data_IF_867662170961
#
_entry.id   IF_867662170961
#
_cell.length_a   1.000
_cell.length_b   1.000
_cell.length_c   1.000
_cell.angle_alpha   90.00
_cell.angle_beta   90.00
_cell.angle_gamma   90.00
#
_symmetry.space_group_name_H-M   'P 1'
#
loop_
_entity.id
_entity.type
_entity.pdbx_description
1 polymer ?
#
# COMPACT_ATOMS: atom_id res chain seq x y z
N UNK A 1 -4.26 -15.47 4.98
CA UNK A 1 -5.64 -15.10 4.64
C UNK A 1 -5.84 -14.55 3.23
N UNK A 2 -7.27 -14.78 2.61
CA UNK A 2 -7.35 -14.44 1.46
C UNK A 2 -8.87 -13.83 0.78
N UNK A 3 -8.42 -12.93 -0.22
CA UNK A 3 -9.72 -12.90 -0.74
C UNK A 3 -10.02 -12.98 -2.60
N UNK A 4 -10.54 -13.86 -3.02
CA UNK A 4 -10.71 -14.18 -3.70
C UNK A 4 -12.28 -13.28 -4.74
N UNK A 5 -11.47 -12.81 -5.71
CA UNK A 5 -12.99 -11.83 -6.25
C UNK A 5 -13.86 -12.81 -7.56
N UNK A 6 -13.74 -13.73 -7.84
CA UNK A 6 -14.30 -14.94 -9.01
C UNK A 6 -14.30 -15.58 -7.97
N UNK A 7 -14.66 -16.55 -7.00
CA UNK A 7 -14.58 -17.69 -6.57
C UNK A 7 -15.88 -16.97 -5.50
N UNK A 8 -15.63 -15.74 -4.80
CA UNK A 8 -16.16 -15.22 -3.82
C UNK A 8 -16.20 -16.10 -2.72
N UNK A 9 -15.14 -15.98 -2.19
CA UNK A 9 -14.52 -16.66 -1.00
C UNK A 9 -13.70 -15.80 -0.02
N UNK A 10 -13.61 -15.56 1.43
CA UNK A 10 -12.61 -15.77 1.90
C UNK A 10 -12.25 -16.49 2.69
N UNK A 11 -10.76 -17.14 2.59
CA UNK A 11 -10.47 -18.11 3.33
C UNK A 11 -9.24 -18.05 3.51
N UNK A 12 -8.67 -19.25 4.62
CA UNK A 12 -7.75 -19.03 5.43
C UNK A 12 -6.46 -20.41 5.36
N UNK A 13 -5.47 -20.55 5.08
CA UNK A 13 -4.68 -21.69 5.28
C UNK A 13 -4.24 -22.11 6.30
N UNK A 14 -4.75 -23.10 6.81
CA UNK A 14 -3.45 -23.97 8.05
C UNK A 14 -2.37 -24.64 7.84
N UNK A 15 -1.25 -24.29 8.22
CA UNK A 15 -0.42 -24.88 8.43
C UNK A 15 -0.34 -25.64 9.25
N UNK A 16 0.43 -27.33 8.87
CA UNK A 16 0.33 -28.28 9.76
C UNK A 16 1.74 -28.52 10.06
N UNK A 17 2.47 -27.24 9.84
CA UNK A 17 4.51 -27.42 10.31
C UNK A 17 5.21 -28.39 8.92
N UNK A 18 4.34 -28.82 8.48
CA UNK A 18 5.21 -29.89 7.19
C UNK A 18 5.21 -29.35 5.74
N UNK A 19 5.03 -27.95 5.64
CA UNK A 19 4.40 -28.01 4.42
C UNK A 19 3.33 -28.22 3.85
N UNK A 20 2.26 -28.56 4.47
CA UNK A 20 1.23 -28.90 3.87
C UNK A 20 -0.21 -28.01 4.58
N UNK A 21 -0.66 -27.52 3.48
CA UNK A 21 -1.63 -26.22 3.68
C UNK A 21 -3.22 -26.98 3.60
N UNK A 22 -3.99 -26.74 4.87
CA UNK A 22 -5.46 -27.15 4.83
C UNK A 22 -6.29 -25.93 4.36
N UNK A 23 -6.93 -25.86 3.81
CA UNK A 23 -8.17 -24.70 2.91
C UNK A 23 -9.19 -24.68 4.25
N UNK A 24 -9.71 -23.17 4.81
CA UNK A 24 -10.54 -22.37 5.40
C UNK A 24 -11.10 -22.06 5.28
N UNK A 25 -12.22 -22.37 4.82
CA UNK A 25 -13.29 -20.91 4.38
C UNK A 25 -13.50 -19.96 5.63
N UNK A 26 -13.56 -18.91 6.11
CA UNK A 26 -14.06 -17.83 6.24
C UNK A 26 -15.44 -17.99 5.88
N UNK A 27 -15.61 -17.34 4.65
CA UNK A 27 -17.18 -16.45 4.17
C UNK A 27 -16.65 -17.25 2.07
N UNK A 28 -18.19 -18.00 2.13
CA UNK A 28 -18.10 -18.74 0.68
C UNK A 28 -18.90 -17.87 -0.49
N UNK A 29 -19.32 -16.82 0.08
CA UNK A 29 -20.60 -16.22 -0.74
C UNK A 29 -19.40 -14.72 -0.84
N UNK A 30 -18.70 -14.30 -0.78
CA UNK A 30 -18.47 -13.04 -0.38
C UNK A 30 -18.37 -12.12 -1.82
N UNK A 31 -19.41 -12.10 -2.59
CA UNK A 31 -19.44 -11.77 -3.71
C UNK A 31 -18.10 -10.20 -4.39
N UNK A 32 -17.07 -10.84 -5.15
CA UNK A 32 -16.43 -9.69 -5.56
C UNK A 32 -15.67 -9.35 -3.94
N UNK A 33 -15.31 -10.08 -3.19
CA UNK A 33 -14.15 -10.04 -2.20
C UNK A 33 -12.93 -9.57 -2.96
N UNK A 34 -12.30 -8.41 -2.42
CA UNK A 34 -11.17 -7.33 -3.26
C UNK A 34 -9.66 -6.91 -2.28
N UNK A 35 -10.26 -6.88 -0.60
CA UNK A 35 -9.30 -6.87 -0.03
C UNK A 35 -9.42 -7.41 1.06
N UNK A 36 -8.10 -7.87 2.12
CA UNK A 36 -8.81 -8.36 3.03
C UNK A 36 -7.74 -7.64 4.28
N UNK A 37 -7.43 -7.69 5.64
CA UNK A 37 -6.46 -7.29 6.49
C UNK A 37 -6.84 -8.28 7.59
N UNK A 38 -5.54 -8.62 8.06
CA UNK A 38 -5.67 -9.49 9.44
C UNK A 38 -4.99 -8.43 10.67
N UNK A 39 -6.26 -8.17 11.53
CA UNK A 39 -5.46 -7.01 12.97
C UNK A 39 -6.80 -8.26 13.63
N UNK A 40 -6.02 -7.73 15.02
CA UNK A 40 -6.89 -7.77 16.03
C UNK A 40 -7.66 -6.47 16.30
N UNK A 41 -8.96 -6.74 16.01
CA UNK A 41 -10.05 -5.88 15.96
C UNK A 41 -10.93 -5.29 17.19
N UNK A 42 -11.28 -6.19 18.48
CA UNK A 42 -11.51 -6.33 19.56
C UNK A 42 -10.62 -6.48 20.63
N UNK A 43 -9.34 -6.60 20.44
CA UNK A 43 -8.54 -6.22 21.13
C UNK A 43 -8.10 -7.36 22.58
N UNK A 44 -8.53 -8.51 21.96
CA UNK A 44 -8.59 -10.05 22.73
C UNK A 44 -7.03 -10.98 22.20
N UNK A 45 -6.05 -9.93 21.41
CA UNK A 45 -5.16 -10.74 21.36
C UNK A 45 -4.68 -11.63 20.25
N UNK A 46 -6.18 -12.25 19.69
CA UNK A 46 -6.26 -13.13 18.34
C UNK A 46 -6.47 -12.49 17.35
N UNK A 47 -5.56 -12.82 16.07
CA UNK A 47 -6.13 -12.08 15.13
C UNK A 47 -7.31 -12.46 13.96
N UNK A 48 -8.15 -11.35 13.84
CA UNK A 48 -9.34 -11.08 13.29
C UNK A 48 -8.93 -10.75 11.47
N UNK A 49 -10.17 -11.30 10.60
CA UNK A 49 -10.46 -10.53 9.60
C UNK A 49 -11.44 -9.86 9.16
N UNK A 50 -10.77 -8.81 8.69
CA UNK A 50 -11.55 -7.83 8.08
C UNK A 50 -10.90 -8.10 6.28
N UNK A 51 -12.91 -7.65 5.70
CA UNK A 51 -12.39 -7.93 4.32
C UNK A 51 -13.63 -7.03 3.72
N UNK A 52 -13.34 -6.51 2.46
CA UNK A 52 -14.27 -5.67 1.60
C UNK A 52 -14.43 -6.42 0.19
N UNK A 53 -15.97 -6.47 0.24
CA UNK A 53 -16.56 -7.11 -1.26
C UNK A 53 -17.37 -6.22 -2.38
N UNK A 54 -16.53 -5.50 -3.19
CA UNK A 54 -17.13 -5.05 -4.41
C UNK A 54 -18.47 -5.07 -4.84
N UNK A 55 -18.86 -5.94 -5.37
CA UNK A 55 -19.78 -7.07 -5.93
C UNK A 55 -21.05 -7.18 -4.61
N UNK A 56 -20.78 -7.55 -3.28
CA UNK A 56 -21.68 -7.44 -2.57
C UNK A 56 -22.37 -6.09 -1.74
N UNK A 57 -21.09 -5.57 -2.09
CA UNK A 57 -21.83 -4.03 -1.56
C UNK A 57 -21.49 -4.55 0.22
N UNK A 58 -20.94 -4.87 0.46
CA UNK A 58 -20.25 -5.35 2.22
C UNK A 58 -18.87 -5.44 2.16
N UNK A 59 -18.73 -4.75 3.64
CA UNK A 59 -17.73 -4.86 4.38
C UNK A 59 -18.00 -5.77 5.76
N UNK A 60 -17.46 -6.81 6.11
CA UNK A 60 -17.10 -7.86 7.05
C UNK A 60 -15.98 -7.44 7.62
N UNK A 61 -16.48 -7.87 9.19
CA UNK A 61 -15.27 -8.36 10.10
C UNK A 61 -15.63 -10.16 10.27
N UNK A 62 -14.93 -10.51 10.91
CA UNK A 62 -14.87 -12.08 11.58
C UNK A 62 -14.16 -11.98 12.41
N UNK A 63 -14.33 -12.44 13.59
CA UNK A 63 -13.95 -12.38 15.12
C UNK A 63 -13.24 -13.69 15.13
N UNK A 64 -11.72 -14.07 15.44
CA UNK A 64 -11.14 -14.97 15.71
C UNK A 64 -11.71 -15.40 16.83
N UNK A 65 -12.34 -16.54 17.53
CA UNK A 65 -12.70 -16.67 18.75
C UNK A 65 -11.97 -18.41 19.44
N UNK A 66 -11.00 -18.31 18.70
CA UNK A 66 -10.21 -19.56 19.29
C UNK A 66 -9.18 -19.45 20.32
N UNK A 67 -10.17 -20.08 21.43
CA UNK A 67 -8.94 -20.54 22.70
C UNK A 67 -7.99 -21.62 22.67
N UNK A 68 -6.37 -21.24 22.31
CA UNK A 68 -5.77 -22.19 22.07
C UNK A 68 -6.06 -23.72 21.37
N UNK A 69 -6.51 -23.73 20.33
CA UNK A 69 -6.85 -24.79 19.68
C UNK A 69 -6.09 -24.65 18.36
N UNK A 70 -5.86 -25.12 17.22
CA UNK A 70 -4.49 -25.12 16.44
C UNK A 70 -5.32 -24.83 15.20
N UNK A 71 -6.60 -25.12 15.61
CA UNK A 71 -7.85 -24.47 14.54
C UNK A 71 -8.35 -23.22 14.96
N UNK A 72 -8.19 -21.91 14.43
CA UNK A 72 -9.57 -20.78 14.74
C UNK A 72 -10.97 -21.19 14.28
N UNK A 73 -11.71 -20.96 14.94
CA UNK A 73 -13.01 -21.05 14.46
C UNK A 73 -13.41 -19.22 14.18
N UNK A 74 -13.83 -19.05 12.76
CA UNK A 74 -14.27 -18.05 12.46
C UNK A 74 -15.82 -17.71 12.40
N UNK A 75 -16.16 -15.75 13.17
CA UNK A 75 -17.65 -15.92 12.97
C UNK A 75 -17.42 -14.67 12.18
N UNK A 76 -18.59 -14.97 10.99
CA UNK A 76 -18.66 -13.68 10.04
C UNK A 76 -19.16 -12.25 10.73
N UNK A 77 -18.97 -11.32 10.99
CA UNK A 77 -19.51 -10.23 11.53
C UNK A 77 -19.68 -8.92 10.16
N UNK A 78 -21.07 -9.03 10.28
CA UNK A 78 -20.80 -7.63 9.03
C UNK A 78 -20.88 -6.17 10.20
N UNK A 79 -19.90 -5.39 8.87
CA UNK A 79 -19.53 -4.23 9.31
C UNK A 79 -21.02 -3.36 8.72
N UNK A 80 -20.96 -3.56 7.65
CA UNK A 80 -21.65 -2.59 6.72
C UNK A 80 -22.42 -3.64 5.37
N UNK A 81 -23.60 -3.79 5.12
CA UNK A 81 -23.86 -4.64 3.55
C UNK A 81 -24.76 -3.47 2.86
N UNK A 82 -24.28 -2.07 3.11
CA UNK A 82 -25.64 -1.46 1.98
C UNK A 82 -24.29 -0.71 1.41
N UNK A 83 -22.90 -0.67 1.14
CA UNK A 83 -22.45 0.25 0.32
C UNK A 83 -22.21 -0.84 -0.86
N UNK A 84 -22.08 0.35 -2.10
CA UNK A 84 -22.25 -0.30 -3.35
C UNK A 84 -20.50 -0.53 -3.73
N UNK A 85 -19.54 -1.44 -4.18
CA UNK A 85 -18.63 -1.29 -4.24
C UNK A 85 -17.70 -0.66 -3.80
N UNK A 86 -17.24 -1.54 -2.53
CA UNK A 86 -15.92 -1.14 -1.23
C UNK A 86 -14.63 -1.49 -2.17
N UNK A 87 -13.69 -0.53 -2.35
CA UNK A 87 -12.44 -1.00 -3.16
C UNK A 87 -11.28 -0.99 -2.61
N UNK A 88 -11.49 0.42 -1.50
CA UNK A 88 -10.07 0.45 -0.91
C UNK A 88 -10.90 0.30 1.32
N UNK A 89 -9.80 -0.21 2.13
CA UNK A 89 -10.10 -0.37 3.53
C UNK A 89 -8.81 0.19 4.20
N UNK A 90 -8.69 1.13 4.55
CA UNK A 90 -7.62 1.64 5.91
C UNK A 90 -8.17 1.35 7.45
N UNK A 91 -7.43 1.00 8.53
CA UNK A 91 -7.70 1.00 9.68
C UNK A 91 -6.73 1.74 10.71
N UNK A 92 -7.68 2.11 11.64
CA UNK A 92 -6.77 2.94 12.83
C UNK A 92 -7.85 3.76 13.66
N UNK A 93 -7.62 3.77 14.82
CA UNK A 93 -8.14 4.81 15.99
C UNK A 93 -8.62 6.32 15.30
N UNK A 94 -9.57 6.53 15.04
CA UNK A 94 -10.34 7.82 14.13
C UNK A 94 -10.98 8.70 15.11
N UNK A 95 -11.64 8.05 16.32
CA UNK A 95 -12.05 8.84 18.00
C UNK A 95 -11.10 8.86 18.82
N UNK A 96 -10.05 8.21 18.92
CA UNK A 96 -9.08 8.13 19.83
C UNK A 96 -9.21 7.76 21.27
N UNK A 97 -10.74 6.55 21.12
CA UNK A 97 -10.83 5.77 22.37
C UNK A 97 -10.24 4.47 22.28
N UNK A 98 -9.17 4.29 21.76
CA UNK A 98 -8.44 3.05 21.75
C UNK A 98 -8.59 2.19 20.99
N UNK A 99 -9.71 1.62 20.18
CA UNK A 99 -10.30 0.75 19.29
C UNK A 99 -10.24 1.40 17.95
N UNK A 100 -10.03 -0.01 17.10
CA UNK A 100 -9.60 0.45 15.67
C UNK A 100 -10.44 0.37 15.11
N UNK A 101 -10.68 1.70 14.10
CA UNK A 101 -12.36 1.90 13.34
C UNK A 101 -11.83 1.66 11.71
N UNK A 102 -13.01 1.80 10.81
CA UNK A 102 -12.64 1.34 9.49
C UNK A 102 -13.01 2.07 8.46
N UNK A 103 -11.81 2.79 7.79
CA UNK A 103 -12.96 3.65 6.57
C UNK A 103 -12.27 3.22 5.31
N UNK A 104 -13.56 3.56 4.75
CA UNK A 104 -13.69 2.74 3.49
C UNK A 104 -13.75 3.85 2.22
N UNK A 105 -13.48 4.05 1.04
CA UNK A 105 -13.56 4.43 -0.23
C UNK A 105 -15.03 3.20 -1.17
N UNK A 106 -15.73 3.92 -1.30
CA UNK A 106 -17.14 3.39 -1.85
C UNK A 106 -17.01 3.67 -3.37
N UNK A 107 -16.55 2.45 -4.32
CA UNK A 107 -16.53 3.04 -5.57
C UNK A 107 -17.19 3.92 -6.23
N UNK A 108 -18.85 2.47 -6.78
CA UNK A 108 -19.71 2.63 -7.01
C UNK A 108 -21.24 3.82 -6.53
N UNK A 109 -20.95 4.20 -5.33
CA UNK A 109 -21.54 5.07 -4.59
C UNK A 109 -20.71 6.28 -4.58
N UNK A 110 -19.87 6.56 -4.55
CA UNK A 110 -18.86 7.23 -4.66
C UNK A 110 -18.80 8.00 -3.44
N UNK A 111 -18.72 7.19 -2.62
CA UNK A 111 -18.97 7.91 -0.65
C UNK A 111 -17.20 7.17 -0.25
N UNK A 112 -16.75 7.95 0.93
CA UNK A 112 -16.24 8.04 1.56
C UNK A 112 -16.84 7.59 3.13
N UNK A 113 -16.78 6.52 3.70
CA UNK A 113 -17.69 5.88 4.96
C UNK A 113 -16.67 5.61 6.05
N UNK A 114 -17.13 6.11 7.33
CA UNK A 114 -16.41 5.60 8.34
C UNK A 114 -17.13 4.83 9.52
N UNK A 115 -16.86 3.56 9.83
CA UNK A 115 -17.59 2.65 10.59
C UNK A 115 -16.85 2.82 12.33
N UNK A 116 -17.17 3.08 13.31
CA UNK A 116 -16.67 3.68 14.71
C UNK A 116 -16.83 2.10 15.01
N UNK A 117 -15.81 1.48 15.65
CA UNK A 117 -15.92 0.15 16.65
C UNK A 117 -15.99 0.58 17.94
N UNK A 118 -16.99 0.64 18.80
CA UNK A 118 -17.34 1.06 20.35
C UNK A 118 -16.75 0.30 21.67
N UNK A 119 -15.81 -0.80 21.20
CA UNK A 119 -14.97 -1.22 22.00
C UNK A 119 -15.64 -2.53 22.05
N UNK A 120 -16.78 -2.87 21.42
CA UNK A 120 -17.27 -4.46 21.35
C UNK A 120 -18.18 -4.43 20.03
N UNK A 121 -16.83 -4.68 19.08
CA UNK A 121 -16.85 -5.15 17.59
C UNK A 121 -17.74 -6.35 17.51
N UNK A 122 -17.76 -7.59 18.45
CA UNK A 122 -18.63 -8.51 18.25
C UNK A 122 -20.13 -8.78 18.39
N UNK A 123 -20.86 -7.00 18.79
CA UNK A 123 -22.31 -7.07 19.26
C UNK A 123 -23.14 -6.63 17.78
N UNK A 124 -21.84 -6.26 16.75
CA UNK A 124 -22.60 -6.05 15.22
C UNK A 124 -22.96 -4.32 15.36
N UNK A 125 -22.68 -3.88 16.47
CA UNK A 125 -23.08 -2.16 16.75
C UNK A 125 -22.30 -1.29 15.84
N UNK A 126 -21.34 -1.65 15.26
CA UNK A 126 -20.82 -0.49 14.19
C UNK A 126 -21.96 0.32 13.71
N UNK A 127 -21.14 2.01 14.39
CA UNK A 127 -21.68 2.89 14.01
C UNK A 127 -21.39 3.43 12.79
N UNK A 128 -22.44 3.71 11.35
CA UNK A 128 -21.79 3.99 10.55
C UNK A 128 -21.93 5.61 10.18
N UNK A 129 -20.74 6.05 9.52
CA UNK A 129 -21.12 7.35 9.29
C UNK A 129 -20.29 7.97 7.85
N UNK A 130 -20.76 8.76 7.10
CA UNK A 130 -20.75 8.53 5.96
C UNK A 130 -19.67 10.40 6.06
N UNK A 131 -18.64 10.15 5.85
CA UNK A 131 -17.91 10.88 5.59
C UNK A 131 -18.11 11.98 4.25
N UNK A 132 -18.25 11.53 3.47
CA UNK A 132 -18.38 12.59 2.20
C UNK A 132 -19.43 11.14 1.33
N UNK A 133 -20.71 12.06 0.69
CA UNK A 133 -21.41 11.50 -0.01
C UNK A 133 -21.51 12.39 -1.67
N UNK A 134 -20.91 11.93 -2.68
CA UNK A 134 -20.81 12.93 -4.13
C UNK A 134 -22.30 12.91 -4.94
N UNK A 135 -23.10 12.08 -4.49
CA UNK A 135 -24.36 11.99 -4.91
C UNK A 135 -23.79 12.14 -6.46
N UNK A 136 -23.51 11.39 -7.13
CA UNK A 136 -23.67 11.05 -8.58
C UNK A 136 -23.84 9.61 -9.63
N UNK A 137 -25.24 9.80 -9.70
CA UNK A 137 -25.64 8.45 -9.74
C UNK A 137 -25.86 8.22 -11.23
N UNK A 138 -24.53 9.23 -12.05
CA UNK A 138 -24.19 9.20 -13.88
C UNK A 138 -22.96 8.14 -14.01
N UNK A 139 -22.40 7.68 -12.33
CA UNK A 139 -20.57 7.33 -12.36
C UNK A 139 -20.61 5.79 -12.02
N UNK A 140 -21.03 4.62 -13.03
CA UNK A 140 -21.22 3.36 -13.03
C UNK A 140 -19.39 3.07 -13.34
N UNK A 141 -18.45 3.98 -13.23
CA UNK A 141 -16.99 3.10 -13.46
C UNK A 141 -16.28 4.13 -12.86
N UNK A 142 -15.52 3.70 -11.79
CA UNK A 142 -14.55 4.47 -11.58
C UNK A 142 -14.94 6.02 -10.36
N UNK A 143 -15.39 5.96 -9.17
CA UNK A 143 -15.67 6.85 -8.48
C UNK A 143 -14.51 7.22 -7.23
N UNK A 144 -14.69 6.46 -6.28
CA UNK A 144 -13.72 6.75 -5.04
C UNK A 144 -12.42 5.45 -5.18
N UNK A 145 -11.45 5.54 -5.54
CA UNK A 145 -9.82 5.00 -5.81
C UNK A 145 -9.17 4.21 -4.81
N UNK A 146 -9.11 5.58 -3.59
CA UNK A 146 -8.01 5.08 -2.98
C UNK A 146 -8.36 5.81 -1.22
N UNK A 147 -8.33 5.35 -0.03
CA UNK A 147 -8.26 6.39 1.06
C UNK A 147 -6.79 6.17 1.73
N UNK A 148 -6.37 6.73 2.46
CA UNK A 148 -4.95 7.05 3.63
C UNK A 148 -5.41 7.35 5.00
N UNK A 149 -4.59 7.12 5.91
CA UNK A 149 -4.86 7.58 7.32
C UNK A 149 -3.63 8.43 7.61
N UNK A 150 -3.52 9.52 8.05
CA UNK A 150 -2.44 10.36 8.58
C UNK A 150 -3.22 11.15 9.49
N UNK A 151 -2.07 11.93 10.52
CA UNK A 151 -2.34 13.16 11.24
C UNK A 151 -2.23 14.12 10.69
N UNK A 152 -2.97 14.83 9.78
CA UNK A 152 -2.28 16.09 8.38
C UNK A 152 -2.24 17.23 9.48
N UNK A 153 -2.80 17.89 10.32
CA UNK A 153 -3.02 18.85 11.02
C UNK A 153 -1.99 19.04 12.24
N UNK A 154 -1.38 17.84 12.71
CA UNK A 154 -0.77 17.28 14.20
C UNK A 154 -1.70 17.52 15.27
N UNK A 155 -2.92 17.63 15.23
CA UNK A 155 -3.56 17.75 16.56
C UNK A 155 -3.92 16.47 17.25
N UNK A 156 -3.18 15.29 16.56
CA UNK A 156 -3.33 13.86 17.18
C UNK A 156 -4.34 13.07 16.79
N UNK A 157 -5.35 13.46 16.19
CA UNK A 157 -6.40 12.97 14.94
C UNK A 157 -6.16 12.61 13.82
N UNK A 158 -6.46 11.22 13.39
CA UNK A 158 -6.36 10.31 12.03
C UNK A 158 -7.28 11.43 11.34
N UNK A 159 -6.77 11.79 10.02
CA UNK A 159 -7.48 12.47 8.89
C UNK A 159 -7.38 11.60 8.10
N UNK A 160 -8.31 11.79 7.17
CA UNK A 160 -8.44 10.92 5.52
C UNK A 160 -8.15 11.69 4.66
N UNK A 161 -7.32 10.80 3.85
CA UNK A 161 -6.88 11.13 2.08
C UNK A 161 -7.70 10.54 1.63
N UNK A 162 -8.05 11.14 0.29
CA UNK A 162 -9.02 9.98 -0.89
C UNK A 162 -9.07 10.49 -2.11
N UNK A 163 -8.99 9.72 -2.89
CA UNK A 163 -8.72 9.83 -4.58
C UNK A 163 -9.63 9.86 -4.41
N UNK A 164 -10.07 10.69 -5.95
CA UNK A 164 -11.26 10.17 -6.96
C UNK A 164 -10.65 10.78 -7.67
N UNK A 165 -10.38 8.92 -9.07
CA UNK A 165 -9.99 9.24 -10.35
C UNK A 165 -10.94 8.17 -11.21
N UNK A 166 -11.21 8.17 -12.10
CA UNK A 166 -11.96 7.62 -13.04
C UNK A 166 -10.99 7.31 -14.09
N UNK A 167 -11.51 6.12 -15.04
CA UNK A 167 -10.98 5.89 -16.76
C UNK A 167 -11.41 6.49 -17.38
N UNK A 168 -12.49 7.58 -17.08
CA UNK A 168 -13.39 8.47 -17.99
C UNK A 168 -12.62 9.68 -18.25
N UNK A 169 -11.82 9.41 -18.81
CA UNK A 169 -11.16 11.46 -19.25
C UNK A 169 -12.26 12.39 -19.64
N UNK A 170 -13.01 13.26 -19.35
CA UNK A 170 -13.69 14.41 -19.40
C UNK A 170 -14.91 14.67 -18.61
N UNK A 171 -14.93 13.93 -16.98
CA UNK A 171 -16.10 14.39 -16.60
C UNK A 171 -15.89 15.44 -15.25
N UNK A 172 -14.65 15.76 -15.27
CA UNK A 172 -14.55 17.06 -14.57
C UNK A 172 -14.30 16.52 -13.16
N UNK A 173 -14.55 15.30 -12.36
CA UNK A 173 -14.56 15.20 -10.95
C UNK A 173 -12.96 14.83 -10.72
N UNK A 174 -12.51 14.29 -11.43
CA UNK A 174 -11.48 13.67 -10.43
C UNK A 174 -10.45 14.71 -9.43
N UNK A 175 -10.40 14.05 -8.42
CA UNK A 175 -9.28 14.72 -7.54
C UNK A 175 -9.14 14.71 -6.18
N UNK A 176 -8.23 14.99 -5.64
CA UNK A 176 -7.31 14.69 -3.70
C UNK A 176 -8.20 15.68 -2.96
N UNK A 177 -8.83 14.74 -1.98
CA UNK A 177 -9.44 15.06 -0.96
C UNK A 177 -8.81 14.57 -0.03
N UNK A 178 -8.89 15.83 1.37
CA UNK A 178 -8.49 15.83 2.52
C UNK A 178 -9.86 16.00 3.98
N UNK A 179 -9.71 15.23 4.29
CA UNK A 179 -11.07 15.45 5.25
C UNK A 179 -10.64 15.27 6.73
N UNK A 180 -10.76 16.94 7.44
CA UNK A 180 -10.35 16.69 8.73
C UNK A 180 -10.94 15.84 9.54
N UNK A 181 -10.55 15.62 10.72
CA UNK A 181 -11.16 15.12 12.09
C UNK A 181 -10.63 16.42 12.58
N UNK A 182 -11.59 16.36 14.01
CA UNK A 182 -11.32 18.00 14.73
C UNK A 182 -11.39 17.05 16.25
N UNK A 183 -11.35 15.88 16.42
CA UNK A 183 -11.48 15.12 17.55
C UNK A 183 -13.42 14.47 17.94
N UNK A 184 -13.98 15.08 17.13
CA UNK A 184 -15.37 14.58 17.41
C UNK A 184 -15.64 14.39 15.69
N UNK A 185 -15.35 12.92 14.82
CA UNK A 185 -15.22 12.42 14.05
C UNK A 185 -17.39 12.41 13.31
N UNK A 186 -17.91 12.03 14.71
CA UNK A 186 -19.16 11.55 14.96
C UNK A 186 -19.96 12.72 14.21
N UNK A 187 -19.64 14.02 15.05
CA UNK A 187 -20.20 15.21 14.48
C UNK A 187 -20.22 15.65 13.11
N UNK A 188 -19.53 15.43 12.15
CA UNK A 188 -19.07 15.53 10.89
C UNK A 188 -17.95 15.77 10.34
N UNK A 189 -17.37 15.73 9.74
CA UNK A 189 -16.18 15.59 8.97
C UNK A 189 -16.41 16.92 7.77
N UNK A 190 -14.89 17.84 7.80
CA UNK A 190 -14.64 19.27 7.20
C UNK A 190 -13.54 18.97 5.34
N UNK A 191 -14.68 18.93 4.66
CA UNK A 191 -14.14 18.15 3.59
C UNK A 191 -12.74 19.50 3.08
N UNK A 192 -11.82 19.22 2.59
CA UNK A 192 -10.99 20.23 1.97
C UNK A 192 -10.34 19.71 0.13
N UNK A 193 -10.52 20.50 -0.67
CA UNK A 193 -10.43 19.77 -1.54
C UNK A 193 -8.80 20.26 -2.12
N UNK A 194 -7.49 19.26 -2.15
CA UNK A 194 -6.32 19.74 -2.36
C UNK A 194 -6.08 20.21 -3.88
N UNK A 195 -6.82 19.06 -4.96
CA UNK A 195 -6.80 19.42 -6.30
C UNK A 195 -7.98 18.78 -6.78
N UNK A 196 -8.43 19.56 -7.95
CA UNK A 196 -9.55 18.76 -8.73
C UNK A 196 -9.43 19.23 -9.98
N UNK A 197 -10.22 18.87 -11.10
CA UNK A 197 -10.74 18.86 -12.20
C UNK A 197 -9.89 18.05 -13.61
N UNK A 198 -10.01 17.51 -14.59
CA UNK A 198 -9.21 16.98 -15.69
C UNK A 198 -8.21 17.44 -16.03
N UNK A 199 -8.04 18.69 -15.61
CA UNK A 199 -6.89 19.49 -16.25
C UNK A 199 -5.59 19.37 -15.43
N UNK A 200 -5.83 19.11 -13.88
CA UNK A 200 -5.21 18.98 -12.69
C UNK A 200 -5.07 17.67 -11.72
N UNK A 201 -6.38 17.14 -12.21
CA UNK A 201 -6.14 15.58 -11.45
C UNK A 201 -6.51 14.25 -11.74
N UNK A 202 -6.28 14.65 -13.20
CA UNK A 202 -7.22 13.63 -14.23
C UNK A 202 -6.02 12.29 -13.52
N UNK A 203 -7.25 10.94 -13.91
CA UNK A 203 -6.77 10.11 -12.84
C UNK A 203 -5.87 9.72 -11.50
N UNK A 204 -6.15 10.19 -10.95
CA UNK A 204 -5.98 10.60 -9.02
C UNK A 204 -5.74 9.13 -8.97
N UNK A 205 -4.85 8.33 -8.82
CA UNK A 205 -4.01 7.25 -8.53
C UNK A 205 -3.99 6.68 -7.06
N UNK A 206 -2.57 7.22 -6.43
CA UNK A 206 -1.96 6.59 -5.55
C UNK A 206 -1.60 8.57 -4.38
N UNK A 207 -1.87 8.31 -3.42
CA UNK A 207 -1.32 9.28 -2.33
C UNK A 207 -0.90 8.71 -1.24
N UNK A 208 0.35 9.45 -0.64
CA UNK A 208 0.96 9.53 0.69
C UNK A 208 1.47 10.56 1.21
N UNK A 209 0.92 10.61 2.61
CA UNK A 209 1.54 11.66 3.47
C UNK A 209 2.95 11.66 3.98
N UNK A 210 3.77 12.62 4.10
CA UNK A 210 4.84 12.75 4.14
C UNK A 210 5.87 14.08 4.41
N UNK A 211 6.54 14.39 5.67
CA UNK A 211 7.34 16.29 5.46
C UNK A 211 8.04 16.12 4.70
N UNK A 212 7.65 16.73 3.16
CA UNK A 212 8.91 17.30 2.37
C UNK A 212 9.60 17.96 2.44
N UNK A 213 9.04 19.05 3.09
CA UNK A 213 10.03 20.24 3.02
C UNK A 213 10.39 20.62 4.77
N UNK A 214 10.33 19.57 5.36
CA UNK A 214 10.57 19.01 6.68
C UNK A 214 10.18 20.72 7.57
N UNK A 215 8.92 21.25 7.69
CA UNK A 215 8.91 21.83 8.41
C UNK A 215 7.83 21.24 9.57
N UNK A 216 7.71 20.29 9.60
CA UNK A 216 7.12 19.84 10.69
C UNK A 216 6.11 19.14 10.44
N UNK A 217 5.36 19.64 9.20
CA UNK A 217 3.47 19.11 8.63
C UNK A 217 3.70 18.01 7.55
N UNK A 218 2.67 17.96 7.88
CA UNK A 218 2.18 16.31 6.83
C UNK A 218 1.79 17.29 5.45
N UNK A 219 2.65 16.88 4.38
CA UNK A 219 2.42 16.74 3.17
C UNK A 219 1.99 16.39 2.34
N UNK A 220 1.37 16.36 1.00
CA UNK A 220 0.89 15.07 0.26
C UNK A 220 1.59 15.05 -1.36
N UNK A 221 1.82 13.33 -1.51
CA UNK A 221 2.79 13.17 -2.68
C UNK A 221 1.55 12.27 -3.55
N UNK A 222 0.89 12.71 -4.44
CA UNK A 222 0.05 12.08 -5.58
C UNK A 222 0.49 11.34 -6.74
N UNK A 223 0.23 10.57 -7.22
CA UNK A 223 0.24 10.17 -8.52
C UNK A 223 -1.18 10.33 -9.19
N UNK A 224 -0.30 10.63 -10.55
CA UNK A 224 -1.88 10.62 -11.53
C UNK A 224 -2.29 9.93 -13.34
N UNK A 225 -2.47 9.32 -12.95
CA UNK A 225 -2.30 7.92 -14.23
C UNK A 225 -2.78 8.76 -15.39
N UNK A 226 -3.42 9.39 -15.67
CA UNK A 226 -4.13 9.65 -17.16
C UNK A 226 -3.89 11.30 -17.40
N UNK A 227 -2.96 11.84 -16.05
CA UNK A 227 -2.28 13.26 -16.65
C UNK A 227 -0.69 12.52 -17.19
N UNK A 228 -0.57 11.55 -16.88
CA UNK A 228 1.19 10.89 -16.46
C UNK A 228 1.81 12.24 -15.52
N UNK A 229 1.68 11.93 -14.15
CA UNK A 229 2.16 13.53 -13.80
C UNK A 229 1.95 12.55 -12.00
N UNK A 230 3.06 13.44 -11.08
CA UNK A 230 3.31 12.84 -9.73
C UNK A 230 3.38 15.09 -9.07
N UNK A 231 2.25 14.94 -8.42
CA UNK A 231 2.89 15.92 -7.84
C UNK A 231 2.66 16.11 -6.15
N UNK A 232 2.88 17.24 -5.33
CA UNK A 232 3.83 17.19 -4.44
C UNK A 232 2.51 18.77 -3.91
N UNK A 233 2.37 18.29 -3.07
CA UNK A 233 1.46 19.49 -2.35
C UNK A 233 1.56 20.08 -0.80
N UNK A 234 1.95 20.94 -1.20
CA UNK A 234 2.65 21.84 0.46
C UNK A 234 1.50 22.07 1.45
N UNK A 235 1.72 21.56 2.53
CA UNK A 235 0.53 21.84 3.61
C UNK A 235 1.36 23.39 4.48
N UNK A 236 0.87 24.13 4.77
CA UNK A 236 1.16 26.13 5.05
C UNK A 236 1.47 25.75 6.75
N UNK A 237 1.31 24.26 7.12
CA UNK A 237 0.93 24.13 8.90
C UNK A 237 -0.53 24.81 9.21
N UNK A 238 -1.80 24.64 7.85
CA UNK A 238 -2.54 24.83 8.20
C UNK A 238 -3.28 24.29 7.02
N UNK A 239 -3.18 22.83 7.03
CA UNK A 239 -4.38 22.58 5.90
C UNK A 239 -5.46 22.76 5.99
N UNK A 240 -6.31 23.25 6.89
CA UNK A 240 -7.73 23.71 6.96
C UNK A 240 -7.86 24.83 6.15
N UNK A 241 -7.14 25.93 5.77
CA UNK A 241 -7.42 26.97 5.26
C UNK A 241 -7.49 26.62 3.90
N UNK A 242 -7.16 25.37 3.14
CA UNK A 242 -7.20 25.24 1.84
C UNK A 242 -6.10 25.84 1.02
N UNK A 243 -5.21 26.12 1.20
CA UNK A 243 -4.22 27.02 0.99
C UNK A 243 -2.98 26.40 0.11
N UNK A 244 -3.10 24.63 -0.38
CA UNK A 244 -2.24 24.31 -0.87
C UNK A 244 -1.51 24.54 -1.65
N UNK A 245 -0.58 24.65 -1.58
CA UNK A 245 0.70 25.37 -2.94
C UNK A 245 0.76 23.81 -3.63
N UNK A 246 0.44 23.62 -5.05
CA UNK A 246 1.18 22.36 -5.68
C UNK A 246 2.68 22.66 -6.61
N UNK A 247 3.02 21.77 -6.11
CA UNK A 247 4.76 21.56 -6.95
C UNK A 247 4.60 20.34 -7.76
N UNK A 248 4.56 20.60 -8.96
CA UNK A 248 4.33 19.44 -10.13
C UNK A 248 5.98 19.03 -10.02
N UNK A 249 6.13 17.41 -9.81
CA UNK A 249 7.63 17.31 -9.88
C UNK A 249 8.29 17.30 -10.97
N UNK A 250 7.31 17.16 -12.03
CA UNK A 250 8.43 17.58 -13.71
C UNK A 250 7.02 18.07 -14.11
N UNK A 251 7.67 18.58 -15.40
CA UNK A 251 6.63 19.01 -16.87
C UNK A 251 6.40 18.10 -17.53
N UNK A 252 4.91 17.84 -17.69
CA UNK A 252 4.36 16.89 -18.23
C UNK A 252 4.63 16.29 -19.44
N UNK A 253 4.82 14.93 -19.37
CA UNK A 253 5.88 13.96 -20.49
C UNK A 253 4.23 12.79 -20.93
N UNK A 254 3.29 13.54 -22.18
CA UNK A 254 2.46 12.56 -22.40
C UNK A 254 3.00 10.97 -22.83
N UNK A 255 2.28 10.27 -22.13
CA UNK A 255 2.45 8.71 -22.40
C UNK A 255 3.37 7.75 -21.18
N UNK A 256 3.37 8.40 -19.66
CA UNK A 256 4.14 8.19 -18.98
C UNK A 256 3.71 7.13 -18.07
N UNK A 257 2.13 7.53 -18.08
CA UNK A 257 1.25 6.76 -16.62
C UNK A 257 1.80 6.65 -15.43
N UNK A 258 1.94 7.89 -14.87
CA UNK A 258 2.44 7.53 -13.57
C UNK A 258 1.65 6.62 -12.23
N UNK A 259 2.03 5.40 -12.39
CA UNK A 259 1.70 3.88 -11.79
C UNK A 259 1.20 3.98 -10.25
N UNK A 260 2.66 4.28 -9.96
CA UNK A 260 3.24 3.54 -8.36
C UNK A 260 4.29 4.50 -7.92
N UNK A 261 4.39 5.20 -6.77
CA UNK A 261 4.99 6.15 -5.70
C UNK A 261 5.82 5.57 -4.76
N UNK A 262 7.09 5.66 -4.44
CA UNK A 262 7.57 5.65 -3.57
C UNK A 262 8.17 7.06 -2.60
N UNK A 263 7.73 7.18 -1.83
CA UNK A 263 8.52 8.42 -0.80
C UNK A 263 9.67 8.11 0.49
N UNK A 264 10.77 8.53 0.09
CA UNK A 264 11.97 8.04 0.70
C UNK A 264 13.48 8.92 0.50
N UNK A 265 13.74 9.06 1.71
CA UNK A 265 15.29 9.56 1.44
C UNK A 265 15.80 8.65 0.62
N UNK A 266 16.75 8.90 -0.54
CA UNK A 266 17.48 8.43 -1.48
C UNK A 266 18.86 8.70 -1.36
N UNK A 267 19.27 9.95 -0.74
CA UNK A 267 20.90 10.34 -1.41
C UNK A 267 20.99 10.56 0.49
N UNK A 268 20.15 10.39 1.30
CA UNK A 268 20.83 9.97 2.70
C UNK A 268 21.35 11.71 3.37
N UNK A 269 20.36 12.56 2.83
CA UNK A 269 20.65 13.96 3.36
C UNK A 269 19.23 14.49 4.02
N UNK A 270 19.03 13.86 4.20
CA UNK A 270 17.91 13.75 5.62
C UNK A 270 16.33 14.49 4.93
N UNK A 271 16.08 14.88 3.83
CA UNK A 271 15.14 15.35 2.38
C UNK A 271 14.47 14.50 1.91
N UNK A 272 13.26 14.09 1.99
CA UNK A 272 12.56 12.75 1.70
C UNK A 272 11.89 13.24 0.07
N UNK A 273 12.82 12.09 -0.74
CA UNK A 273 12.70 12.03 -1.92
C UNK A 273 11.43 11.32 -2.70
N UNK A 274 10.81 11.30 -4.23
CA UNK A 274 9.97 10.68 -4.97
C UNK A 274 10.50 9.42 -5.55
N UNK A 275 10.35 8.32 -5.60
CA UNK A 275 10.19 7.20 -6.55
C UNK A 275 9.44 7.03 -7.47
N UNK A 276 9.26 6.86 -9.12
CA UNK A 276 8.16 6.81 -9.64
C UNK A 276 8.59 5.46 -10.38
N UNK A 277 7.42 4.64 -10.38
CA UNK A 277 7.33 3.45 -11.62
C UNK A 277 6.25 4.02 -12.69
N UNK A 278 6.96 5.09 -13.92
CA UNK A 278 6.62 5.11 -15.13
C UNK A 278 6.02 4.12 -16.42
N UNK A 279 5.05 3.63 -15.93
CA UNK A 279 4.63 2.18 -16.59
C UNK A 279 4.17 2.08 -18.58
N UNK A 280 3.68 2.98 -18.86
CA UNK A 280 3.86 3.26 -20.48
C UNK A 280 5.08 3.60 -21.04
N UNK A 281 5.64 4.59 -20.51
CA UNK A 281 7.28 4.80 -20.76
C UNK A 281 7.87 3.87 -20.36
N UNK A 282 7.80 2.96 -19.67
CA UNK A 282 9.02 1.82 -19.16
C UNK A 282 10.40 2.49 -18.32
N UNK A 283 9.99 3.27 -17.72
CA UNK A 283 11.08 3.71 -17.47
C UNK A 283 10.71 4.22 -15.28
N UNK A 284 11.76 4.26 -14.21
CA UNK A 284 11.86 4.37 -13.50
C UNK A 284 12.26 5.61 -13.16
N UNK A 285 12.14 6.60 -12.65
CA UNK A 285 12.82 8.21 -12.04
C UNK A 285 12.78 8.15 -10.89
N UNK A 286 13.69 8.61 -10.42
CA UNK A 286 14.06 9.73 -8.95
C UNK A 286 13.85 10.65 -9.00
N UNK A 287 13.06 11.62 -8.46
CA UNK A 287 13.30 13.01 -7.92
C UNK A 287 13.51 13.36 -7.32
N UNK A 288 14.98 14.10 -6.99
CA UNK A 288 15.48 14.77 -5.32
C UNK A 288 15.35 15.99 -5.27
N UNK A 289 14.61 16.07 -3.89
CA UNK A 289 14.56 16.72 -3.01
C UNK A 289 15.32 16.98 -2.39
N UNK A 290 16.47 18.95 -2.76
CA UNK A 290 17.45 19.47 -2.60
C UNK A 290 17.27 20.17 -1.23
N UNK A 291 16.19 19.91 -0.31
CA UNK A 291 16.04 20.76 0.98
C UNK A 291 15.35 21.89 0.39
N UNK A 292 14.88 22.02 -0.61
CA UNK A 292 14.72 23.40 -1.02
C UNK A 292 13.70 23.17 -1.85
N UNK A 293 12.75 22.52 -1.78
CA UNK A 293 11.90 21.49 -2.62
C UNK A 293 10.67 23.22 -3.35
N UNK A 294 10.38 24.40 -2.62
CA UNK A 294 10.00 25.45 -3.13
C UNK A 294 10.58 26.56 -4.18
N UNK A 295 11.63 26.09 -4.15
CA UNK A 295 12.58 27.43 -4.00
C UNK A 295 13.40 27.15 -5.79
N UNK A 296 12.93 26.78 -6.83
CA UNK A 296 13.25 26.26 -8.47
C UNK A 296 12.85 26.89 -8.89
N UNK A 297 13.72 28.07 -9.08
CA UNK A 297 13.88 29.24 -9.86
C UNK A 297 13.27 29.18 -11.68
N UNK A 298 12.33 29.67 -11.98
CA UNK A 298 11.82 29.57 -13.47
C UNK A 298 11.41 28.73 -14.32
N UNK A 299 11.48 27.19 -13.57
CA UNK A 299 10.93 26.00 -14.03
C UNK A 299 10.80 24.69 -13.03
N UNK A 300 9.80 25.20 -12.02
CA UNK A 300 9.97 25.03 -10.73
C UNK A 300 9.59 23.32 -10.46
N UNK A 301 10.48 22.54 -11.19
CA UNK A 301 10.57 20.94 -10.81
C UNK A 301 11.85 20.39 -10.40
N UNK A 302 11.33 19.27 -9.62
CA UNK A 302 12.58 18.90 -9.35
C UNK A 302 13.48 17.98 -9.86
N UNK A 303 15.04 18.01 -9.65
CA UNK A 303 16.28 17.41 -10.03
C UNK A 303 15.77 16.02 -10.66
N UNK A 304 15.18 16.02 -11.83
CA UNK A 304 14.95 14.24 -11.82
C UNK A 304 16.60 13.30 -12.88
N UNK A 305 16.18 12.55 -12.09
CA UNK A 305 17.33 11.81 -12.39
C UNK A 305 16.68 10.42 -13.18
N UNK A 306 16.89 9.93 -14.16
CA UNK A 306 16.59 8.45 -14.83
C UNK A 306 17.38 7.18 -13.99
N UNK A 307 16.41 6.65 -13.45
CA UNK A 307 17.23 5.09 -12.68
C UNK A 307 17.08 4.61 -13.99
N UNK A 308 16.46 3.84 -14.57
CA UNK A 308 16.17 3.21 -15.78
C UNK A 308 14.94 3.39 -16.47
N UNK A 309 15.86 2.98 -18.20
CA UNK A 309 15.19 3.38 -19.31
C UNK A 309 15.05 2.10 -20.19
N UNK A 310 13.82 2.14 -20.53
CA UNK A 310 13.35 0.66 -21.50
C UNK A 310 13.10 -0.56 -21.02
N UNK A 311 12.42 -0.39 -19.37
CA UNK A 311 12.46 -1.60 -18.59
C UNK A 311 10.92 -2.59 -18.71
N UNK A 312 10.05 -1.97 -19.90
CA UNK A 312 8.76 -2.70 -20.25
C UNK A 312 7.90 -1.82 -19.56
N UNK A 313 6.63 -2.60 -19.40
CA UNK A 313 5.80 -1.57 -18.34
C UNK A 313 6.28 -1.79 -16.71
N UNK A 314 6.66 -0.86 -16.12
CA UNK A 314 7.07 -0.56 -15.35
C UNK A 314 5.71 -0.60 -14.54
N UNK A 315 5.82 -1.55 -12.92
CA UNK A 315 4.32 -2.06 -12.18
C UNK A 315 4.54 -1.81 -11.41
N UNK A 316 5.72 -1.91 -10.53
CA UNK A 316 6.20 -1.59 -8.93
C UNK A 316 7.16 -0.93 -8.86
N UNK A 317 7.37 -0.61 -7.62
CA UNK A 317 8.77 0.20 -6.82
C UNK A 317 9.30 0.25 -5.50
N UNK A 318 10.06 0.13 -5.07
CA UNK A 318 10.07 -0.13 -3.58
C UNK A 318 11.90 0.04 -3.23
N UNK A 319 12.17 0.77 -1.96
CA UNK A 319 13.65 1.05 -1.67
C UNK A 319 13.63 0.34 -0.68
N UNK A 320 15.16 0.14 -0.35
CA UNK A 320 15.83 -0.72 0.45
C UNK A 320 17.26 -0.15 0.33
N UNK A 321 17.79 -0.75 1.66
CA UNK A 321 19.61 -1.35 1.54
C UNK A 321 19.86 -2.35 0.97
N UNK A 322 20.06 -2.62 -0.01
CA UNK A 322 19.87 -3.79 -0.65
C UNK A 322 21.44 -4.12 -0.42
N UNK A 323 22.42 -3.71 -0.45
CA UNK A 323 23.95 -4.12 0.00
C UNK A 323 24.63 -3.73 1.31
N UNK A 324 24.05 -3.24 2.28
CA UNK A 324 24.39 -3.39 3.32
C UNK A 324 25.10 -1.91 3.14
N UNK A 325 25.08 -1.12 2.26
CA UNK A 325 26.38 0.14 2.33
C UNK A 325 25.91 1.08 3.04
N UNK A 326 24.56 1.31 3.34
CA UNK A 326 23.61 2.69 3.95
C UNK A 326 22.94 3.51 3.29
N UNK A 327 22.69 3.27 2.35
CA UNK A 327 22.44 3.72 0.94
C UNK A 327 21.00 3.42 0.53
N UNK A 328 19.91 3.66 0.41
CA UNK A 328 18.83 3.60 -0.01
C UNK A 328 18.80 2.76 -1.40
N UNK A 329 18.99 2.13 -2.08
CA UNK A 329 18.74 1.19 -3.47
C UNK A 329 17.37 1.40 -3.91
N UNK A 330 17.34 1.68 -4.83
CA UNK A 330 15.82 1.50 -5.80
C UNK A 330 15.45 -0.31 -6.73
N UNK A 331 14.66 -0.83 -5.86
CA UNK A 331 14.56 -1.92 -6.86
C UNK A 331 12.85 -1.75 -7.65
N UNK A 332 12.50 -2.35 -8.85
CA UNK A 332 11.66 -1.89 -9.82
C UNK A 332 11.44 -3.31 -9.95
N UNK A 333 9.77 -3.47 -10.73
CA UNK A 333 9.24 -4.39 -11.69
C UNK A 333 8.95 -4.02 -12.82
N UNK A 334 9.39 -4.84 -14.08
CA UNK A 334 8.92 -4.76 -15.47
C UNK A 334 8.35 -6.13 -16.29
N UNK A 335 6.58 -5.30 -16.14
CA UNK A 335 5.83 -6.79 -16.28
C UNK A 335 6.14 -6.91 -17.83
N UNK A 336 6.14 -6.03 -18.40
CA UNK A 336 6.43 -6.48 -20.36
C UNK A 336 7.48 -6.97 -20.29
N UNK A 337 9.10 -6.63 -19.63
CA UNK A 337 10.20 -6.50 -19.65
C UNK A 337 10.46 -7.69 -19.09
N UNK A 338 10.05 -8.66 -18.49
CA UNK A 338 10.13 -9.73 -17.70
C UNK A 338 11.45 -9.71 -16.73
N UNK A 339 10.94 -8.42 -15.86
CA UNK A 339 12.39 -8.06 -15.14
C UNK A 339 12.19 -7.98 -13.83
N UNK A 340 12.84 -8.52 -12.74
CA UNK A 340 12.76 -7.88 -11.48
C UNK A 340 14.28 -7.12 -11.30
N UNK A 341 14.63 -5.56 -11.12
CA UNK A 341 16.33 -5.37 -10.89
C UNK A 341 15.86 -4.91 -9.71
N UNK A 342 17.56 -4.31 -9.02
CA UNK A 342 17.75 -3.73 -8.38
C UNK A 342 18.85 -2.66 -9.05
N UNK A 343 18.91 -1.59 -8.66
CA UNK A 343 19.42 -0.09 -8.99
C UNK A 343 20.42 0.03 -7.82
N UNK A 344 21.50 0.12 -7.69
CA UNK A 344 22.72 0.48 -7.02
C UNK A 344 22.57 1.71 -6.91
N UNK A 345 22.42 2.44 -5.88
CA UNK A 345 22.88 3.42 -5.36
C UNK A 345 24.43 3.66 -4.79
N UNK A 346 25.46 4.24 -5.10
CA UNK A 346 26.79 4.52 -4.68
C UNK A 346 26.93 5.78 -4.07
N UNK A 347 25.85 6.43 -2.94
CA UNK A 347 26.50 7.37 -2.51
C UNK A 347 25.95 8.39 -3.18
N UNK A 348 26.05 8.26 -4.34
CA UNK A 348 25.91 9.77 -5.18
C UNK A 348 24.64 10.07 -6.41
N UNK A 349 23.44 9.29 -5.80
CA UNK A 349 22.10 8.99 -7.13
C UNK A 349 22.15 10.44 -7.85
N UNK A 350 22.77 11.39 -7.61
CA UNK A 350 22.32 12.59 -8.90
C UNK A 350 23.39 12.41 -10.01
N UNK A 351 24.38 11.04 -10.05
CA UNK A 351 25.47 10.64 -11.06
C UNK A 351 24.63 9.84 -12.04
N UNK A 352 24.62 10.31 -13.19
CA UNK A 352 23.97 9.07 -14.32
C UNK A 352 24.29 7.80 -14.07
N UNK A 353 24.75 7.34 -13.18
CA UNK A 353 25.06 5.86 -12.96
C UNK A 353 24.38 4.67 -12.35
N UNK A 354 23.11 4.87 -12.35
CA UNK A 354 22.52 3.96 -11.90
C UNK A 354 23.00 2.54 -12.22
N UNK A 355 23.40 1.57 -11.43
CA UNK A 355 23.87 0.65 -12.11
C UNK A 355 22.79 -0.69 -12.22
N UNK A 356 22.70 -1.10 -12.77
CA UNK A 356 21.38 -2.28 -12.87
C UNK A 356 21.70 -3.59 -12.66
N UNK A 357 21.63 -4.41 -11.79
CA UNK A 357 21.85 -5.65 -11.29
C UNK A 357 20.36 -6.53 -11.54
N UNK A 358 20.27 -7.24 -12.28
CA UNK A 358 19.31 -8.48 -12.02
C UNK A 358 18.99 -9.67 -10.78
N UNK A 359 17.97 -9.40 -10.29
CA UNK A 359 18.02 -9.66 -9.04
C UNK A 359 17.17 -11.29 -10.05
N UNK A 360 15.92 -10.91 -11.28
CA UNK A 360 15.83 -12.57 -11.26
C UNK A 360 14.77 -11.76 -12.95
N UNK A 361 14.56 -12.89 -13.36
CA UNK A 361 14.07 -12.38 -15.07
C UNK A 361 12.88 -13.56 -14.76
N UNK A 362 11.25 -12.89 -13.85
CA UNK A 362 10.14 -13.51 -13.82
C UNK A 362 9.06 -13.50 -15.01
N UNK A 363 8.51 -13.80 -15.45
CA UNK A 363 7.64 -13.63 -16.36
C UNK A 363 6.34 -13.15 -16.06
N UNK A 364 6.31 -11.97 -15.81
CA UNK A 364 5.24 -10.70 -16.25
C UNK A 364 5.13 -10.10 -14.80
N UNK A 365 6.27 -9.75 -14.26
CA UNK A 365 6.29 -9.25 -12.88
C UNK A 365 5.46 -7.65 -12.57
N UNK A 366 4.36 -8.17 -11.34
CA UNK A 366 3.64 -7.18 -11.45
C UNK A 366 3.73 -6.64 -9.71
N UNK A 367 4.02 -7.05 -8.52
CA UNK A 367 4.16 -6.63 -7.12
C UNK A 367 5.19 -7.07 -6.69
N UNK A 368 6.37 -6.12 -6.05
CA UNK A 368 7.03 -6.53 -4.92
C UNK A 368 7.26 -6.18 -3.69
N UNK A 369 7.91 -6.63 -3.10
CA UNK A 369 8.02 -6.47 -2.04
C UNK A 369 9.62 -6.99 -1.12
N UNK A 370 9.67 -5.76 -0.61
CA UNK A 370 11.55 -6.14 -0.15
C UNK A 370 11.39 -6.03 1.41
N UNK A 371 11.91 -7.13 2.21
CA UNK A 371 11.65 -7.35 3.69
C UNK A 371 12.99 -8.31 4.20
N UNK A 372 13.96 -8.42 5.33
CA UNK A 372 14.18 -9.33 5.53
C UNK A 372 13.72 -10.77 5.76
N UNK A 373 13.19 -11.61 4.96
CA UNK A 373 12.86 -12.62 4.98
C UNK A 373 13.27 -13.90 5.84
N UNK A 374 14.37 -13.90 5.71
CA UNK A 374 14.88 -15.25 6.24
C UNK A 374 16.18 -14.70 7.99
N UNK A 375 15.95 -13.10 8.06
CA UNK A 375 16.23 -12.88 9.23
C UNK A 375 17.47 -12.83 9.58
N UNK A 376 18.17 -12.66 8.16
CA UNK A 376 19.99 -12.88 8.00
C UNK A 376 20.59 -11.46 8.29
N UNK A 377 19.95 -10.70 8.15
CA UNK A 377 20.23 -9.23 8.10
C UNK A 377 19.95 -8.33 6.76
N UNK A 378 20.04 -8.91 5.96
CA UNK A 378 20.13 -8.92 4.46
C UNK A 378 18.84 -8.63 3.98
N UNK A 379 18.26 -7.68 3.18
CA UNK A 379 17.18 -7.36 2.12
C UNK A 379 17.11 -8.30 1.20
N UNK A 380 16.00 -9.00 1.35
CA UNK A 380 15.76 -9.78 0.08
C UNK A 380 14.68 -9.47 -0.38
N UNK A 381 13.64 -9.91 -2.18
CA UNK A 381 12.56 -9.80 -2.59
C UNK A 381 11.85 -10.75 -3.21
N UNK A 382 10.50 -10.35 -2.81
CA UNK A 382 9.93 -11.06 -3.22
C UNK A 382 9.18 -10.80 -4.45
N UNK A 383 8.67 -11.30 -5.16
CA UNK A 383 7.84 -11.14 -7.14
C UNK A 383 6.78 -12.10 -6.96
N UNK A 384 5.59 -11.34 -7.32
CA UNK A 384 4.62 -11.84 -7.88
C UNK A 384 4.70 -11.95 -9.19
N UNK A 385 4.88 -13.16 -10.06
CA UNK A 385 5.25 -12.84 -11.83
C UNK A 385 3.98 -13.64 -12.00
N UNK A 386 2.82 -12.68 -12.91
CA UNK A 386 1.94 -12.43 -13.06
C UNK A 386 1.54 -13.83 -13.89
N UNK A 387 2.43 -13.40 -15.42
CA UNK A 387 2.34 -14.10 -16.46
C UNK A 387 3.04 -15.80 -16.48
N UNK A 388 3.67 -15.72 -15.28
CA UNK A 388 4.71 -17.22 -15.32
C UNK A 388 4.64 -18.09 -14.02
N UNK A 389 2.99 -17.34 -13.66
CA UNK A 389 2.13 -18.34 -12.82
C UNK A 389 3.33 -18.59 -11.23
N UNK A 390 3.57 -17.66 -10.79
CA UNK A 390 4.83 -18.01 -9.87
C UNK A 390 5.29 -17.13 -8.73
N UNK A 391 5.38 -17.62 -7.26
CA UNK A 391 5.14 -16.17 -6.58
C UNK A 391 7.21 -16.65 -6.61
N UNK A 392 8.12 -15.78 -6.31
CA UNK A 392 9.24 -15.69 -5.96
C UNK A 392 9.97 -15.22 -4.92
N UNK A 393 10.58 -15.65 -4.37
CA UNK A 393 11.73 -15.30 -3.64
C UNK A 393 13.00 -15.31 -4.09
N UNK A 394 13.95 -14.41 -3.97
CA UNK A 394 14.95 -14.04 -4.38
C UNK A 394 15.91 -13.48 -2.95
N UNK A 395 16.26 -14.18 -2.27
CA UNK A 395 17.59 -14.41 -0.99
C UNK A 395 18.68 -13.43 -1.52
N UNK A 396 19.00 -12.69 -0.99
CA UNK A 396 20.54 -11.61 -0.76
C UNK A 396 21.22 -12.41 0.28
N UNK A 397 22.38 -13.10 0.20
CA UNK A 397 23.25 -13.43 1.09
C UNK A 397 24.53 -12.38 1.51
N UNK A 398 23.98 -11.05 1.73
CA UNK A 398 25.04 -10.11 2.11
C UNK A 398 26.20 -10.01 0.79
N UNK A 399 25.82 -10.64 -0.60
CA UNK A 399 26.84 -9.93 -1.75
C UNK A 399 25.90 -10.27 -2.96
N UNK A 400 24.70 -9.22 -3.07
CA UNK A 400 24.07 -9.28 -3.81
C UNK A 400 24.55 -8.40 -5.37
N UNK A 401 26.24 -8.26 -5.20
CA UNK A 401 26.20 -8.69 -6.47
C UNK A 401 26.80 -9.55 -6.99
N UNK A 402 26.98 -10.90 -6.37
CA UNK A 402 27.52 -12.33 -6.82
C UNK A 402 26.39 -12.98 -7.31
N UNK A 403 25.23 -12.37 -7.03
CA UNK A 403 23.84 -12.77 -7.95
C UNK A 403 22.52 -13.48 -6.83
N UNK A 404 21.84 -13.22 -6.93
CA UNK A 404 20.91 -14.05 -5.69
C UNK A 404 20.17 -15.66 -5.88
N UNK A 405 20.42 -15.97 -4.78
CA UNK A 405 19.45 -17.44 -5.10
C UNK A 405 17.50 -17.38 -5.16
N UNK A 406 17.20 -18.17 -5.94
CA UNK A 406 15.93 -18.01 -6.58
C UNK A 406 15.29 -19.06 -6.17
N UNK A 407 14.44 -19.18 -5.45
CA UNK A 407 13.38 -20.50 -4.54
C UNK A 407 11.83 -19.85 -5.21
N UNK A 408 11.11 -20.46 -5.14
CA UNK A 408 9.77 -20.60 -5.79
C UNK A 408 8.94 -21.09 -4.47
N UNK A 409 8.32 -19.72 -3.77
CA UNK A 409 7.25 -20.52 -2.97
C UNK A 409 6.46 -20.93 -3.58
N UNK A 410 5.71 -20.37 -4.52
CA UNK A 410 4.69 -21.12 -5.18
C UNK A 410 4.75 -21.02 -6.88
N UNK A 411 4.57 -22.32 -7.43
CA UNK A 411 4.36 -22.61 -8.91
C UNK A 411 2.85 -23.15 -9.41
N UNK A 412 2.46 -22.75 -10.23
CA UNK A 412 1.05 -22.88 -11.12
C UNK A 412 -0.15 -22.06 -10.48
N UNK A 413 0.19 -20.94 -10.08
CA UNK A 413 -0.60 -19.99 -9.30
C UNK A 413 -1.33 -18.69 -10.78
N UNK A 414 -2.16 -19.20 -11.02
CA UNK A 414 -2.39 -18.86 -12.72
C UNK A 414 -2.96 -17.41 -12.70
N UNK A 415 -2.06 -16.23 -12.87
CA UNK A 415 -2.10 -14.56 -13.11
C UNK A 415 -2.31 -13.90 -11.85
N UNK A 416 -1.21 -14.57 -10.86
CA UNK A 416 -0.97 -13.82 -9.05
C UNK A 416 -0.65 -12.58 -9.42
N UNK A 417 -1.21 -11.28 -8.86
CA UNK A 417 -2.02 -10.14 -8.86
C UNK A 417 -0.83 -9.10 -8.05
N UNK A 418 -0.96 -9.67 -6.77
CA UNK A 418 -0.35 -9.03 -5.64
C UNK A 418 0.15 -10.27 -4.79
N UNK A 419 1.03 -9.98 -3.85
CA UNK A 419 1.52 -10.66 -2.69
C UNK A 419 2.08 -9.76 -1.66
N UNK A 420 1.45 -10.00 -0.41
CA UNK A 420 2.07 -9.19 1.05
C UNK A 420 2.73 -10.34 1.88
N UNK A 421 3.64 -9.37 2.44
CA UNK A 421 4.54 -10.47 3.45
C UNK A 421 3.87 -10.01 5.44
N UNK A 422 3.54 -10.63 5.70
CA UNK A 422 3.42 -10.88 7.13
C UNK A 422 3.67 -12.13 8.15
N UNK A 423 3.80 -12.20 9.13
CA UNK A 423 4.16 -13.45 9.94
C UNK A 423 2.72 -13.36 10.39
N UNK A 424 1.74 -14.44 9.60
CA UNK A 424 0.13 -14.58 9.61
C UNK A 424 -0.23 -15.60 11.20
N UNK A 425 0.81 -16.08 11.21
CA UNK A 425 0.52 -17.18 11.97
C UNK A 425 1.11 -16.88 13.57
N UNK A 426 1.99 -15.95 13.91
CA UNK A 426 2.90 -15.89 14.75
C UNK A 426 3.84 -16.11 15.81
N UNK A 427 3.91 -17.26 14.65
CA UNK A 427 5.84 -17.98 14.68
C UNK A 427 6.46 -17.61 14.91
N UNK A 428 6.63 -16.00 14.40
CA UNK A 428 7.98 -15.30 14.36
C UNK A 428 8.55 -15.70 12.57
N UNK A 429 7.77 -16.23 12.20
CA UNK A 429 8.81 -16.17 10.63
C UNK A 429 7.79 -15.11 10.10
N UNK A 430 7.92 -15.05 8.79
CA UNK A 430 7.28 -14.03 7.79
C UNK A 430 6.82 -15.05 6.71
N UNK A 431 5.61 -15.09 6.43
CA UNK A 431 4.74 -15.86 5.52
C UNK A 431 4.37 -14.77 4.54
N UNK A 432 3.82 -15.31 3.40
CA UNK A 432 3.35 -14.90 2.14
C UNK A 432 2.02 -14.95 1.56
N UNK A 433 1.25 -14.01 1.69
CA UNK A 433 -0.17 -14.36 1.19
C UNK A 433 0.06 -13.73 0.06
N UNK A 434 -1.29 -14.20 -1.33
CA UNK A 434 -0.88 -14.23 -2.73
C UNK A 434 -2.49 -14.13 -3.21
N UNK A 435 -2.59 -12.87 -3.99
CA UNK A 435 -3.62 -12.91 -4.34
C UNK A 435 -3.50 -13.60 -6.14
N UNK A 436 -4.25 -14.71 -6.68
CA UNK A 436 -3.98 -15.68 -7.85
C UNK A 436 -5.76 -15.10 -8.35
N UNK A 437 -5.48 -13.87 -9.45
CA UNK A 437 -7.13 -13.65 -10.07
C UNK A 437 -7.24 -14.88 -10.86
N UNK A 438 -6.64 -15.31 -11.77
CA UNK A 438 -7.35 -16.28 -12.42
C UNK A 438 -8.10 -18.07 -12.26
N UNK A 439 -7.35 -18.35 -11.22
CA UNK A 439 -7.73 -19.11 -10.23
C UNK A 439 -8.46 -18.96 -9.20
N UNK A 440 -9.04 -17.50 -8.89
CA UNK A 440 -9.90 -17.21 -8.04
C UNK A 440 -9.46 -17.44 -6.51
N UNK A 441 -8.20 -17.55 -6.44
CA UNK A 441 -8.11 -17.87 -5.06
C UNK A 441 -7.03 -16.89 -4.37
N UNK A 442 -6.91 -17.40 -3.03
CA UNK A 442 -5.90 -16.40 -2.54
C UNK A 442 -5.22 -17.59 -1.57
N UNK A 443 -3.99 -17.72 -1.86
CA UNK A 443 -3.49 -18.36 -1.07
C UNK A 443 -1.94 -17.64 0.03
N UNK A 444 -2.28 -18.66 1.25
CA UNK A 444 -1.16 -18.36 2.10
C UNK A 444 -0.01 -19.53 1.52
N UNK A 445 1.45 -18.79 2.09
CA UNK A 445 2.55 -19.90 1.89
C UNK A 445 3.43 -19.44 3.09
N UNK A 446 3.24 -20.63 3.94
CA UNK A 446 4.20 -20.43 5.09
C UNK A 446 5.56 -20.88 5.08
N UNK A 447 6.13 -20.11 5.26
CA UNK A 447 7.55 -20.53 5.50
C UNK A 447 8.20 -21.34 6.64
N UNK A 448 7.92 -22.42 6.77
CA UNK A 448 8.50 -23.58 7.90
C UNK A 448 10.20 -23.02 8.15
N UNK A 449 9.92 -22.73 9.69
CA UNK A 449 11.38 -22.79 10.15
C UNK A 449 12.72 -23.05 9.28
N UNK A 450 13.62 -22.66 9.12
CA UNK A 450 14.83 -22.93 9.04
C UNK A 450 15.45 -23.61 10.70
N UNK A 451 15.54 -24.62 10.74
CA UNK A 451 16.14 -24.98 12.05
C UNK A 451 17.24 -24.74 12.41
N UNK A 452 18.22 -23.57 12.31
CA UNK A 452 19.80 -23.62 12.59
C UNK A 452 19.50 -22.21 13.99
N UNK A 453 18.47 -21.24 14.60
CA UNK A 453 18.86 -20.05 15.26
C UNK A 453 17.37 -20.67 16.10
N UNK A 454 17.40 -21.19 17.10
CA UNK A 454 16.58 -21.67 18.57
C UNK A 454 16.86 -21.20 19.18
N UNK A 455 17.30 -19.49 19.72
CA UNK A 455 17.90 -19.30 21.02
C UNK A 455 18.28 -17.53 20.69
N UNK A 456 17.63 -16.93 20.15
CA UNK A 456 17.80 -15.45 20.21
C UNK A 456 16.33 -14.98 20.64
N UNK A 457 15.90 -14.69 21.37
CA UNK A 457 15.08 -13.40 22.10
C UNK A 457 14.81 -12.32 21.59
N UNK A 458 14.27 -11.96 20.71
CA UNK A 458 14.18 -11.24 19.44
C UNK A 458 13.18 -10.10 20.46
N UNK A 459 13.39 -8.52 20.73
CA UNK A 459 12.50 -7.58 21.04
C UNK A 459 11.34 -7.30 20.05
N UNK A 460 9.95 -7.56 20.53
CA UNK A 460 9.06 -6.53 20.03
C UNK A 460 9.37 -5.78 19.47
N UNK A 461 9.94 -5.42 18.29
CA UNK A 461 9.98 -4.02 17.90
C UNK A 461 10.21 -3.68 16.61
N UNK A 462 9.99 -4.39 15.81
CA UNK A 462 10.07 -4.19 14.37
C UNK A 462 8.36 -4.94 13.27
N UNK A 463 7.86 -4.41 14.10
CA UNK A 463 6.16 -4.45 13.19
C UNK A 463 6.30 -2.90 12.81
N UNK A 464 6.72 -2.29 13.09
CA UNK A 464 6.31 -0.57 13.23
C UNK A 464 6.94 -0.06 11.86
N UNK A 465 6.86 -0.85 11.01
CA UNK A 465 7.88 -0.10 9.97
C UNK A 465 7.70 0.63 8.94
N UNK A 466 6.15 0.06 8.61
CA UNK A 466 4.94 0.34 7.10
C UNK A 466 4.44 1.12 7.53
N UNK A 467 4.29 1.89 8.59
CA UNK A 467 3.12 3.29 8.44
C UNK A 467 4.54 4.61 8.91
N UNK A 468 4.98 5.34 8.30
CA UNK A 468 5.77 5.97 8.75
C UNK A 468 5.13 7.24 9.85
N UNK A 469 5.88 7.00 10.94
CA UNK A 469 5.43 7.57 12.36
C UNK A 469 6.58 7.52 12.91
N UNK A 470 6.84 8.93 12.45
CA UNK A 470 8.25 9.01 13.60
C UNK A 470 7.88 9.74 14.62
N UNK A 471 7.67 9.30 15.63
CA UNK A 471 7.45 9.36 17.09
C UNK A 471 8.50 9.76 17.48
N UNK A 472 8.99 11.49 17.26
CA UNK A 472 10.08 12.03 18.39
C UNK A 472 9.24 11.65 19.57
N UNK A 473 9.56 11.43 20.66
CA UNK A 473 9.82 11.52 22.09
C UNK A 473 10.32 13.02 22.37
N UNK A 474 9.51 13.97 22.50
CA UNK A 474 10.68 14.90 23.59
C UNK A 474 10.41 14.79 24.61
N UNK A 475 12.13 14.85 25.81
CA UNK A 475 11.97 15.12 26.94
C UNK A 475 12.39 16.72 27.25
#
# INVERSE_FOLDING_TARGET
LGAATTADDVTWWENDGSQSFTENTIEGDFNGARNVYAVDVDGDGDIDVLAAANLADDITWWENTATFSFTPTWTSRSVSTSQNGPISVSVGDLDGDGDLDIVAAIDRDCQVVWYENDGDPTDGGWTTYTVKDYDDPESYEGCMDYVHLADMDDDGDLDILATRGGSDSGTNKDALFYYINDGTPDAGWSQKTIVSGDSNADGAHRVKAADIDNDGDLDVVASFMMQSKVAWYENDGNPNNGGWTTHDLFSEVSGRYSYDIEVVDIDGDGDLDVVEAAADSGKIFWFENDGTPETNSDDDYWTSTKIENGFGWASDVAAADIDGDGDMDVIGTAYTGDKVSWFVNDGSPGGANWVAHSIGTPNGPISIVTVDFDYDGDIDVLCAARDGDKIKLYTNDGTPDAGWSATNIATNVDEVSDIFVVDLDFDGYLDVVAAIEKDDEINWYDTAAIPEFSNILMPIASVLAIVGLNYRRRH
#
